data_IF_712077653881
#
_entry.id   IF_712077653881
#
_cell.length_a   1.000
_cell.length_b   1.000
_cell.length_c   1.000
_cell.angle_alpha   90.00
_cell.angle_beta   90.00
_cell.angle_gamma   90.00
#
_symmetry.space_group_name_H-M   'P 1'
#
loop_
_entity.id
_entity.type
_entity.pdbx_description
1 polymer ?
#
# COMPACT_ATOMS: atom_id res chain seq x y z
N UNK A 1 -42.68 -19.01 -60.33
CA UNK A 1 -44.00 -19.12 -59.13
C UNK A 1 -42.96 -19.44 -57.86
N UNK A 2 -42.35 -20.50 -57.37
CA UNK A 2 -41.45 -20.61 -56.54
C UNK A 2 -40.24 -19.39 -56.20
N UNK A 3 -39.73 -18.49 -57.28
CA UNK A 3 -38.92 -17.12 -57.06
C UNK A 3 -39.94 -16.00 -56.18
N UNK A 4 -41.13 -16.26 -56.49
CA UNK A 4 -41.99 -14.82 -56.15
C UNK A 4 -42.06 -15.70 -54.14
N UNK A 5 -42.68 -16.19 -53.85
CA UNK A 5 -42.39 -16.99 -53.06
C UNK A 5 -41.36 -17.37 -52.14
N UNK A 6 -40.62 -17.57 -52.27
CA UNK A 6 -39.10 -17.61 -51.89
C UNK A 6 -38.65 -15.87 -51.57
N UNK A 7 -38.66 -15.23 -52.52
CA UNK A 7 -38.88 -13.81 -51.79
C UNK A 7 -39.34 -12.92 -50.78
N UNK A 8 -40.48 -13.31 -50.77
CA UNK A 8 -41.94 -12.81 -49.86
C UNK A 8 -41.82 -13.52 -48.52
N UNK A 9 -40.81 -14.82 -48.54
CA UNK A 9 -40.52 -15.78 -47.26
C UNK A 9 -39.74 -15.18 -46.90
N UNK A 10 -38.56 -14.64 -48.01
CA UNK A 10 -37.10 -14.11 -47.04
C UNK A 10 -37.53 -12.56 -46.55
N UNK A 11 -38.20 -11.84 -47.33
CA UNK A 11 -38.57 -10.59 -47.00
C UNK A 11 -39.22 -10.74 -45.42
N UNK A 12 -40.47 -11.54 -45.34
CA UNK A 12 -40.74 -12.14 -44.05
C UNK A 12 -40.05 -12.44 -42.84
N UNK A 13 -38.93 -13.14 -43.13
CA UNK A 13 -38.02 -13.83 -42.04
C UNK A 13 -37.10 -12.39 -41.70
N UNK A 14 -36.56 -11.61 -42.62
CA UNK A 14 -36.00 -10.38 -42.50
C UNK A 14 -36.56 -9.33 -41.21
N UNK A 15 -38.03 -9.43 -41.84
CA UNK A 15 -38.93 -8.66 -40.62
C UNK A 15 -38.90 -9.36 -39.04
N UNK A 16 -39.13 -10.77 -39.40
CA UNK A 16 -39.07 -11.75 -38.31
C UNK A 16 -37.79 -11.58 -37.53
N UNK A 17 -36.57 -11.37 -38.35
CA UNK A 17 -35.29 -11.04 -37.17
C UNK A 17 -35.37 -9.93 -37.15
N UNK A 18 -35.46 -9.14 -37.58
CA UNK A 18 -35.97 -6.96 -37.37
C UNK A 18 -36.75 -7.33 -36.13
N UNK A 19 -37.76 -7.90 -36.26
CA UNK A 19 -38.72 -7.59 -34.92
C UNK A 19 -38.27 -8.51 -33.64
N UNK A 20 -37.46 -9.92 -33.76
CA UNK A 20 -36.88 -10.35 -32.70
C UNK A 20 -35.50 -9.76 -32.32
N UNK A 21 -35.02 -8.89 -32.88
CA UNK A 21 -33.44 -7.78 -32.82
C UNK A 21 -34.48 -6.96 -31.53
N UNK A 22 -35.21 -6.41 -32.23
CA UNK A 22 -35.58 -4.93 -31.23
C UNK A 22 -36.45 -5.26 -29.91
N UNK A 23 -37.70 -6.60 -30.25
CA UNK A 23 -38.30 -7.10 -29.33
C UNK A 23 -37.45 -7.46 -28.04
N UNK A 24 -36.37 -8.51 -27.93
CA UNK A 24 -35.91 -9.49 -27.49
C UNK A 24 -33.87 -9.30 -27.27
N UNK A 25 -33.20 -9.26 -28.47
CA UNK A 25 -31.84 -8.95 -28.20
C UNK A 25 -31.66 -7.82 -27.84
N UNK A 26 -31.89 -6.35 -28.76
CA UNK A 26 -31.48 -5.32 -28.17
C UNK A 26 -31.53 -5.29 -26.45
N UNK A 27 -32.88 -4.91 -25.76
CA UNK A 27 -33.53 -5.08 -25.08
C UNK A 27 -32.75 -6.24 -23.64
N UNK A 28 -32.24 -7.28 -24.38
CA UNK A 28 -31.38 -8.41 -22.96
C UNK A 28 -29.98 -7.98 -23.35
N UNK A 29 -29.34 -7.47 -24.18
CA UNK A 29 -28.19 -7.24 -24.29
C UNK A 29 -28.05 -5.27 -23.20
N UNK A 30 -29.10 -4.30 -23.46
CA UNK A 30 -28.73 -3.49 -22.37
C UNK A 30 -29.44 -3.44 -21.10
N UNK A 31 -30.11 -4.75 -20.54
CA UNK A 31 -30.19 -4.70 -19.12
C UNK A 31 -28.98 -5.88 -18.69
N UNK A 32 -28.17 -6.95 -19.44
CA UNK A 32 -27.17 -7.67 -19.43
C UNK A 32 -26.19 -5.98 -18.58
N UNK A 33 -26.06 -4.69 -19.67
CA UNK A 33 -24.92 -4.08 -19.16
C UNK A 33 -25.71 -2.70 -17.83
N UNK A 34 -26.84 -3.16 -17.63
CA UNK A 34 -27.47 -2.55 -16.43
C UNK A 34 -27.71 -3.18 -15.23
N UNK A 35 -27.96 -4.32 -15.23
CA UNK A 35 -28.11 -5.53 -14.18
C UNK A 35 -26.78 -5.76 -13.26
N UNK A 36 -25.72 -5.15 -14.04
CA UNK A 36 -24.32 -5.10 -13.65
C UNK A 36 -23.69 -3.85 -13.46
N UNK A 37 -23.88 -2.47 -12.44
CA UNK A 37 -22.84 -1.92 -12.21
C UNK A 37 -21.38 -2.85 -12.07
N UNK A 38 -20.87 -2.04 -14.04
CA UNK A 38 -19.57 -2.68 -14.11
C UNK A 38 -18.20 -2.32 -13.25
N UNK A 39 -18.81 -0.98 -12.56
CA UNK A 39 -17.89 -0.51 -11.72
C UNK A 39 -17.77 -1.74 -10.39
N UNK A 40 -18.69 -1.78 -9.71
CA UNK A 40 -19.01 -2.93 -8.62
C UNK A 40 -18.32 -4.27 -8.95
N UNK A 41 -18.62 -4.98 -10.08
CA UNK A 41 -17.87 -6.31 -10.16
C UNK A 41 -16.19 -5.93 -10.36
N UNK A 42 -15.98 -4.78 -10.99
CA UNK A 42 -14.84 -4.84 -11.38
C UNK A 42 -13.94 -4.58 -9.85
N UNK A 43 -14.78 -3.69 -8.92
CA UNK A 43 -14.16 -3.31 -7.92
C UNK A 43 -13.92 -4.64 -7.26
N UNK A 44 -15.12 -5.73 -7.04
CA UNK A 44 -15.20 -6.75 -6.11
C UNK A 44 -14.53 -7.69 -6.53
N UNK A 45 -14.35 -8.10 -8.17
CA UNK A 45 -13.18 -8.85 -9.02
C UNK A 45 -11.81 -9.23 -8.32
N UNK A 46 -11.74 -7.34 -8.41
CA UNK A 46 -10.22 -7.22 -8.29
C UNK A 46 -9.78 -7.76 -6.47
N UNK A 47 -10.61 -7.79 -5.36
CA UNK A 47 -10.99 -8.46 -4.19
C UNK A 47 -11.10 -9.94 -4.09
N UNK A 48 -11.01 -10.76 -5.45
CA UNK A 48 -12.40 -12.15 -5.75
C UNK A 48 -11.14 -12.75 -5.51
N UNK A 49 -9.82 -12.62 -6.11
CA UNK A 49 -8.13 -13.15 -6.37
C UNK A 49 -7.68 -13.37 -4.48
N UNK A 50 -8.03 -12.10 -3.27
CA UNK A 50 -7.51 -12.03 -2.19
C UNK A 50 -8.23 -12.65 -1.69
N UNK A 51 -9.65 -12.77 -1.66
CA UNK A 51 -10.68 -13.30 -0.66
C UNK A 51 -11.16 -14.41 -0.94
N UNK A 52 -11.05 -15.26 -0.76
CA UNK A 52 -11.67 -17.04 -1.09
C UNK A 52 -12.93 -16.84 -0.82
N UNK A 53 -13.42 -16.41 0.04
CA UNK A 53 -15.11 -16.72 0.38
C UNK A 53 -16.28 -15.27 -0.49
N UNK A 54 -15.53 -14.56 -0.89
CA UNK A 54 -16.16 -13.96 -2.40
C UNK A 54 -15.92 -14.25 -3.59
N UNK A 55 -15.16 -15.33 -3.65
CA UNK A 55 -15.04 -15.93 -4.88
C UNK A 55 -16.06 -17.23 -4.94
N UNK A 56 -16.31 -17.75 -4.62
CA UNK A 56 -17.31 -19.07 -3.94
C UNK A 56 -18.78 -18.14 -3.96
N UNK A 57 -18.92 -16.71 -3.96
CA UNK A 57 -20.63 -16.14 -3.87
C UNK A 57 -20.59 -15.59 -5.32
N UNK A 58 -19.79 -15.77 -6.32
CA UNK A 58 -19.98 -14.98 -7.33
C UNK A 58 -19.49 -16.27 -8.72
N UNK A 59 -19.67 -17.51 -8.81
CA UNK A 59 -19.20 -18.69 -9.71
C UNK A 59 -20.62 -18.59 -10.81
N UNK A 60 -20.75 -18.27 -11.97
CA UNK A 60 -22.16 -17.79 -12.64
C UNK A 60 -22.02 -18.04 -14.17
N UNK A 61 -20.97 -19.60 -14.15
CA UNK A 61 -20.52 -20.25 -15.31
C UNK A 61 -21.70 -20.29 -16.60
N UNK A 62 -23.21 -20.43 -16.41
CA UNK A 62 -24.00 -21.00 -17.43
C UNK A 62 -24.58 -19.92 -17.40
N UNK A 63 -24.58 -18.71 -17.21
CA UNK A 63 -25.05 -17.39 -17.61
C UNK A 63 -24.27 -16.87 -19.04
N UNK A 64 -22.66 -16.55 -18.81
CA UNK A 64 -22.25 -16.33 -19.97
C UNK A 64 -22.33 -16.98 -20.94
N UNK A 65 -22.23 -19.01 -20.86
CA UNK A 65 -22.46 -19.14 -21.88
C UNK A 65 -23.83 -19.48 -22.96
N UNK A 66 -24.70 -19.06 -22.47
CA UNK A 66 -26.01 -18.52 -23.17
C UNK A 66 -25.87 -17.05 -23.92
N UNK A 67 -25.45 -16.08 -23.25
CA UNK A 67 -25.19 -14.97 -23.83
C UNK A 67 -24.87 -15.35 -25.15
N UNK A 68 -23.23 -15.78 -25.04
CA UNK A 68 -22.10 -16.04 -25.92
C UNK A 68 -22.93 -17.05 -27.04
N UNK A 69 -23.45 -18.02 -26.80
CA UNK A 69 -24.12 -19.29 -28.13
C UNK A 69 -25.26 -18.01 -28.58
N UNK A 70 -26.17 -17.11 -27.90
CA UNK A 70 -27.20 -16.13 -28.32
C UNK A 70 -26.72 -15.09 -29.27
N UNK A 71 -25.81 -14.05 -29.51
CA UNK A 71 -24.78 -13.86 -29.79
C UNK A 71 -23.99 -14.21 -31.27
N UNK A 72 -23.18 -15.64 -30.90
CA UNK A 72 -22.97 -16.06 -31.62
C UNK A 72 -23.90 -16.80 -33.35
N UNK A 73 -25.22 -16.74 -32.29
CA UNK A 73 -26.49 -17.19 -33.44
C UNK A 73 -26.85 -15.96 -34.18
N UNK A 74 -27.19 -15.38 -33.26
CA UNK A 74 -27.26 -13.68 -34.13
C UNK A 74 -26.95 -13.06 -34.97
N UNK A 75 -24.90 -13.25 -34.76
CA UNK A 75 -24.00 -12.78 -35.64
C UNK A 75 -24.33 -13.44 -37.05
N UNK A 76 -24.63 -15.06 -36.92
CA UNK A 76 -24.75 -15.90 -38.25
C UNK A 76 -25.72 -15.59 -39.01
N UNK A 77 -26.81 -15.10 -38.35
CA UNK A 77 -28.15 -14.61 -38.48
C UNK A 77 -28.02 -13.67 -39.69
N UNK A 78 -27.60 -12.74 -38.98
CA UNK A 78 -26.71 -11.28 -40.02
C UNK A 78 -26.26 -11.63 -41.29
N UNK A 79 -25.85 -12.88 -41.22
CA UNK A 79 -25.00 -13.04 -42.35
C UNK A 79 -25.13 -13.80 -43.56
N UNK A 80 -26.86 -14.70 -43.13
CA UNK A 80 -27.11 -15.06 -43.66
C UNK A 80 -28.40 -14.16 -44.58
N UNK A 81 -28.70 -12.97 -44.06
CA UNK A 81 -29.92 -12.30 -44.55
C UNK A 81 -29.62 -10.68 -45.06
N UNK A 82 -28.02 -10.84 -44.86
CA UNK A 82 -27.04 -9.82 -45.46
C UNK A 82 -27.64 -9.49 -46.75
N UNK A 83 -27.79 -8.33 -47.96
CA UNK A 83 -28.87 -8.57 -48.83
C UNK A 83 -27.47 -8.50 -50.28
N UNK A 84 -26.18 -8.58 -50.34
CA UNK A 84 -25.12 -7.94 -51.32
C UNK A 84 -24.21 -9.28 -51.57
N UNK A 85 -24.21 -10.82 -50.97
CA UNK A 85 -23.52 -11.71 -51.48
C UNK A 85 -23.94 -13.44 -51.65
N UNK A 86 -22.85 -14.13 -52.24
CA UNK A 86 -23.55 -15.26 -52.32
C UNK A 86 -23.31 -15.89 -50.93
N UNK A 87 -24.74 -16.91 -50.21
CA UNK A 87 -24.34 -16.80 -49.28
C UNK A 87 -23.43 -18.27 -49.00
N UNK A 88 -22.26 -18.17 -48.05
CA UNK A 88 -21.51 -18.90 -48.05
C UNK A 88 -22.21 -20.50 -47.19
N UNK A 89 -21.69 -21.49 -47.58
CA UNK A 89 -21.89 -22.62 -47.17
C UNK A 89 -21.55 -22.72 -46.17
N UNK A 90 -20.68 -22.27 -45.04
CA UNK A 90 -20.38 -22.44 -43.76
C UNK A 90 -21.28 -22.25 -42.41
N UNK A 91 -22.05 -21.00 -42.97
CA UNK A 91 -22.95 -20.64 -42.27
C UNK A 91 -23.86 -21.34 -41.90
N UNK A 92 -24.15 -22.94 -42.54
CA UNK A 92 -25.62 -23.41 -42.60
C UNK A 92 -25.09 -24.23 -41.55
N UNK A 93 -25.95 -24.86 -40.65
CA UNK A 93 -26.13 -25.76 -39.91
C UNK A 93 -26.37 -27.45 -40.04
N UNK A 94 -25.37 -27.70 -39.36
CA UNK A 94 -24.81 -29.21 -39.66
C UNK A 94 -26.70 -30.25 -40.00
N UNK A 95 -27.65 -29.74 -38.80
CA UNK A 95 -29.20 -29.89 -38.35
C UNK A 95 -29.72 -29.76 -40.00
N UNK A 96 -29.57 -28.56 -40.13
CA UNK A 96 -30.47 -28.24 -42.05
C UNK A 96 -29.82 -29.29 -43.01
N UNK A 97 -28.59 -29.78 -43.02
CA UNK A 97 -28.16 -30.96 -43.85
C UNK A 97 -29.15 -31.56 -44.07
N UNK A 98 -29.08 -32.57 -42.95
CA UNK A 98 -29.68 -33.84 -42.77
C UNK A 98 -31.10 -33.83 -42.78
N UNK A 99 -31.82 -32.30 -42.89
CA UNK A 99 -33.27 -33.03 -43.35
C UNK A 99 -33.98 -32.45 -45.05
N UNK A 100 -32.59 -32.30 -45.34
CA UNK A 100 -32.31 -32.28 -47.19
C UNK A 100 -32.51 -33.69 -47.64
N UNK A 101 -31.71 -34.05 -47.16
CA UNK A 101 -30.75 -35.04 -47.58
C UNK A 101 -31.24 -36.18 -49.03
N UNK A 102 -32.76 -36.10 -49.24
CA UNK A 102 -33.44 -37.11 -49.80
C UNK A 102 -33.77 -36.77 -51.51
N UNK A 103 -33.69 -35.17 -51.49
CA UNK A 103 -33.91 -34.48 -52.89
C UNK A 103 -33.94 -33.26 -53.60
N UNK A 104 -32.43 -33.22 -53.19
CA UNK A 104 -32.15 -31.22 -53.55
C UNK A 104 -30.80 -30.96 -53.95
N UNK A 105 -30.04 -31.99 -55.53
CA UNK A 105 -28.85 -31.81 -55.08
C UNK A 105 -28.46 -30.54 -56.35
N UNK A 106 -29.02 -30.18 -57.41
CA UNK A 106 -28.96 -29.07 -57.86
C UNK A 106 -28.40 -27.54 -57.49
N UNK A 107 -29.33 -27.56 -56.54
CA UNK A 107 -29.83 -26.01 -55.58
C UNK A 107 -29.60 -25.98 -54.05
N UNK A 108 -28.57 -27.00 -53.35
CA UNK A 108 -28.64 -27.23 -52.30
C UNK A 108 -28.73 -26.21 -51.19
N UNK A 109 -27.82 -25.20 -51.46
CA UNK A 109 -27.41 -23.87 -50.45
C UNK A 109 -28.74 -23.00 -50.67
N UNK A 110 -29.34 -22.59 -51.69
CA UNK A 110 -30.96 -21.95 -52.10
C UNK A 110 -31.83 -22.52 -51.20
N UNK A 111 -32.18 -23.71 -51.55
CA UNK A 111 -33.28 -24.83 -50.52
C UNK A 111 -32.78 -24.52 -49.37
N UNK A 112 -31.74 -25.09 -48.76
CA UNK A 112 -31.47 -24.75 -47.46
C UNK A 112 -31.30 -23.61 -46.93
N UNK A 113 -31.11 -22.54 -47.17
CA UNK A 113 -31.29 -21.34 -46.40
C UNK A 113 -32.50 -21.35 -45.80
N UNK A 114 -33.88 -21.07 -46.66
CA UNK A 114 -34.51 -20.75 -45.58
C UNK A 114 -34.86 -21.71 -44.24
N UNK A 115 -35.13 -23.35 -44.37
CA UNK A 115 -34.98 -24.02 -43.03
C UNK A 115 -33.87 -23.84 -42.05
N UNK A 116 -33.12 -23.24 -42.64
CA UNK A 116 -31.83 -23.48 -42.24
C UNK A 116 -32.02 -21.91 -40.87
N UNK A 117 -32.44 -20.79 -41.37
CA UNK A 117 -32.98 -19.23 -41.09
C UNK A 117 -34.01 -19.84 -39.60
N UNK A 118 -35.17 -20.32 -39.90
CA UNK A 118 -35.97 -21.07 -39.65
C UNK A 118 -35.22 -21.94 -37.88
N UNK A 119 -34.20 -22.85 -37.89
CA UNK A 119 -33.86 -23.74 -37.32
C UNK A 119 -32.83 -22.68 -36.37
N UNK A 120 -32.57 -21.62 -36.59
CA UNK A 120 -31.78 -20.81 -35.71
C UNK A 120 -32.47 -19.77 -35.35
N UNK A 121 -33.65 -19.09 -36.10
CA UNK A 121 -34.24 -18.61 -35.45
C UNK A 121 -35.24 -19.16 -34.26
N UNK A 122 -35.51 -20.44 -33.94
CA UNK A 122 -36.29 -21.55 -33.26
C UNK A 122 -35.03 -21.58 -31.55
N UNK A 123 -33.92 -21.94 -32.21
CA UNK A 123 -32.73 -21.94 -31.25
C UNK A 123 -32.88 -20.57 -30.63
N UNK A 124 -32.65 -19.52 -31.20
CA UNK A 124 -32.40 -18.00 -30.86
C UNK A 124 -33.84 -17.73 -29.93
N UNK A 125 -34.45 -18.42 -30.10
CA UNK A 125 -36.41 -18.01 -29.41
C UNK A 125 -35.60 -18.96 -28.46
N UNK A 126 -35.66 -20.15 -28.25
CA UNK A 126 -35.37 -21.14 -27.39
C UNK A 126 -34.16 -20.69 -26.03
N UNK A 127 -33.33 -20.01 -26.73
CA UNK A 127 -32.12 -19.40 -25.78
C UNK A 127 -32.70 -18.44 -25.52
N UNK A 128 -33.36 -17.61 -25.55
CA UNK A 128 -33.99 -16.44 -25.25
C UNK A 128 -35.18 -16.36 -24.13
N UNK A 129 -35.80 -17.68 -24.39
CA UNK A 129 -36.47 -18.04 -23.39
C UNK A 129 -36.06 -18.46 -21.84
N UNK A 130 -34.60 -19.37 -22.31
CA UNK A 130 -33.94 -19.99 -21.23
C UNK A 130 -33.52 -18.64 -20.34
N UNK A 131 -32.97 -17.78 -21.38
CA UNK A 131 -32.46 -16.33 -20.97
C UNK A 131 -33.74 -15.57 -19.66
N UNK A 132 -34.95 -15.66 -20.55
CA UNK A 132 -35.89 -15.02 -19.63
C UNK A 132 -35.97 -15.60 -18.37
N UNK A 133 -36.03 -16.92 -18.24
CA UNK A 133 -36.07 -17.85 -17.24
C UNK A 133 -35.33 -17.75 -16.11
N UNK A 134 -33.67 -17.19 -16.79
CA UNK A 134 -33.05 -17.49 -15.70
C UNK A 134 -33.06 -15.71 -15.54
N UNK A 135 -33.09 -14.95 -15.94
CA UNK A 135 -34.01 -13.33 -15.15
C UNK A 135 -34.58 -13.17 -14.57
N UNK A 136 -36.07 -14.16 -14.40
CA UNK A 136 -37.16 -14.63 -13.81
C UNK A 136 -36.62 -15.17 -12.51
N UNK A 137 -35.74 -16.09 -12.63
CA UNK A 137 -35.03 -16.85 -11.28
C UNK A 137 -34.49 -15.62 -10.58
N UNK A 138 -33.34 -14.75 -11.47
CA UNK A 138 -32.90 -13.41 -10.99
C UNK A 138 -33.52 -12.34 -10.44
N UNK A 139 -34.99 -12.11 -10.67
CA UNK A 139 -36.03 -11.07 -10.44
C UNK A 139 -36.35 -11.39 -9.10
N UNK A 140 -36.36 -13.03 -8.38
CA UNK A 140 -36.93 -13.28 -7.63
C UNK A 140 -35.99 -13.43 -6.45
N UNK A 141 -34.06 -13.58 -7.21
CA UNK A 141 -33.38 -13.53 -6.36
C UNK A 141 -32.62 -12.31 -6.46
N UNK A 142 -33.27 -10.89 -6.50
CA UNK A 142 -32.90 -9.77 -6.49
C UNK A 142 -32.89 -9.42 -4.43
N UNK A 143 -33.01 -9.76 -3.78
CA UNK A 143 -33.40 -10.38 -1.82
C UNK A 143 -32.49 -10.89 -2.24
N UNK A 144 -32.12 -11.95 -2.50
CA UNK A 144 -30.60 -12.95 -2.78
C UNK A 144 -29.47 -12.29 -2.58
N UNK A 145 -29.55 -11.19 -4.19
CA UNK A 145 -28.59 -10.43 -4.36
C UNK A 145 -28.21 -9.32 -3.64
N UNK A 146 -29.02 -8.38 -2.97
CA UNK A 146 -28.80 -7.99 -1.58
C UNK A 146 -28.43 -8.33 -0.81
N UNK A 147 -28.91 -9.67 -0.09
CA UNK A 147 -28.46 -10.27 1.03
C UNK A 147 -26.94 -10.62 0.72
N UNK A 148 -26.47 -10.96 -0.75
CA UNK A 148 -25.16 -11.34 -0.98
C UNK A 148 -24.04 -9.87 -1.08
N UNK A 149 -24.93 -8.74 -0.91
CA UNK A 149 -24.05 -7.28 -1.37
C UNK A 149 -23.78 -6.66 0.30
N UNK A 150 -24.76 -6.78 1.23
CA UNK A 150 -24.88 -6.92 2.64
C UNK A 150 -24.18 -7.93 3.08
N UNK A 151 -24.24 -9.15 3.21
CA UNK A 151 -22.74 -10.08 3.74
C UNK A 151 -21.59 -9.10 3.27
N UNK A 152 -21.31 -9.26 1.90
CA UNK A 152 -19.90 -8.49 1.70
C UNK A 152 -19.29 -7.52 2.28
N UNK A 153 -20.60 -6.26 2.07
CA UNK A 153 -20.04 -5.20 3.23
C UNK A 153 -19.96 -5.39 4.00
N UNK A 154 -21.01 -6.54 5.38
CA UNK A 154 -20.42 -7.06 6.43
C UNK A 154 -19.13 -7.46 6.84
N UNK A 155 -18.63 -8.42 5.55
CA UNK A 155 -17.15 -8.66 5.98
C UNK A 155 -16.29 -8.29 5.72
N UNK A 156 -16.32 -7.29 4.39
CA UNK A 156 -15.40 -5.81 4.69
C UNK A 156 -15.29 -5.20 5.36
N UNK A 157 -16.42 -4.71 6.25
CA UNK A 157 -16.34 -3.64 7.58
C UNK A 157 -15.42 -4.06 8.19
N UNK A 158 -16.21 -5.78 8.56
CA UNK A 158 -15.17 -6.18 9.67
C UNK A 158 -14.00 -6.36 9.36
N UNK A 159 -13.27 -6.86 7.84
CA UNK A 159 -12.06 -6.68 7.32
C UNK A 159 -11.29 -5.48 7.92
N UNK A 160 -12.11 -3.99 7.71
CA UNK A 160 -11.31 -2.77 7.81
C UNK A 160 -11.56 -2.47 9.23
N UNK A 161 -12.29 -2.72 10.12
CA UNK A 161 -12.22 -2.74 11.84
C UNK A 161 -11.09 -3.60 12.04
N UNK A 162 -10.75 -4.77 11.80
CA UNK A 162 -9.40 -5.43 11.91
C UNK A 162 -8.05 -4.67 11.43
N UNK A 163 -8.48 -4.60 10.28
CA UNK A 163 -6.89 -3.71 9.84
C UNK A 163 -6.71 -2.57 10.63
N UNK A 164 -7.47 -1.95 10.83
CA UNK A 164 -7.39 -0.40 11.92
C UNK A 164 -6.86 -0.88 13.28
N UNK A 165 -7.58 -1.42 13.66
CA UNK A 165 -6.93 -2.50 14.63
C UNK A 165 -5.47 -2.37 15.34
N UNK A 166 -5.19 -3.50 13.65
CA UNK A 166 -4.30 -3.96 13.50
C UNK A 166 -2.85 -2.72 13.46
N UNK A 167 -3.57 -1.93 12.33
CA UNK A 167 -2.66 -0.73 12.38
C UNK A 167 -2.64 0.29 13.66
N UNK A 168 -3.44 0.54 14.74
CA UNK A 168 -3.40 0.90 15.73
C UNK A 168 -2.82 0.27 17.11
N UNK A 169 -2.04 -1.18 16.73
CA UNK A 169 -1.57 -1.67 17.63
C UNK A 169 -0.18 -1.57 17.34
N UNK A 170 0.39 -1.97 16.08
CA UNK A 170 1.86 -1.50 15.45
C UNK A 170 2.14 -0.19 15.44
N UNK A 171 1.50 0.99 15.28
CA UNK A 171 2.02 2.57 15.54
C UNK A 171 2.05 2.78 17.37
N UNK A 172 1.30 1.65 18.21
CA UNK A 172 1.55 2.01 19.32
C UNK A 172 3.39 1.97 19.96
N UNK A 173 2.78 0.45 19.00
CA UNK A 173 4.65 -0.25 19.39
C UNK A 173 5.76 1.05 18.76
N UNK A 174 5.04 1.17 17.56
CA UNK A 174 6.53 1.86 16.65
C UNK A 174 6.38 3.33 17.76
N UNK A 175 5.74 4.08 18.05
CA UNK A 175 5.71 4.86 19.01
C UNK A 175 6.65 4.74 20.38
N UNK A 176 6.87 3.28 20.90
CA UNK A 176 6.82 3.00 22.26
C UNK A 176 8.83 2.68 21.39
N UNK A 177 8.80 2.02 21.02
CA UNK A 177 9.70 1.65 20.16
C UNK A 177 11.00 2.81 19.97
N UNK A 178 10.37 3.89 19.23
CA UNK A 178 10.99 5.37 18.48
C UNK A 178 11.33 5.90 19.73
N UNK A 179 10.22 6.07 20.90
CA UNK A 179 10.85 6.87 21.80
C UNK A 179 12.07 5.82 22.86
N UNK A 180 11.90 5.06 22.44
CA UNK A 180 13.39 4.35 23.38
C UNK A 180 14.55 4.33 22.68
N UNK A 181 14.33 4.46 21.03
CA UNK A 181 15.76 4.28 19.91
C UNK A 181 16.23 6.11 19.78
N UNK A 182 15.69 6.35 20.58
CA UNK A 182 16.00 8.12 20.94
C UNK A 182 16.31 8.08 22.10
N UNK A 183 16.28 7.63 23.06
CA UNK A 183 17.09 7.70 24.21
C UNK A 183 18.30 6.93 24.03
N UNK A 184 18.68 5.91 23.44
CA UNK A 184 19.59 5.01 22.98
C UNK A 184 20.64 5.91 22.34
N UNK A 185 20.36 6.52 21.29
CA UNK A 185 20.95 7.26 20.53
C UNK A 185 21.71 8.76 21.25
N UNK A 186 20.57 9.12 22.27
CA UNK A 186 21.46 10.26 22.97
C UNK A 186 22.26 9.71 23.72
N UNK A 187 22.18 8.35 24.65
CA UNK A 187 23.42 7.85 25.15
C UNK A 187 24.30 7.45 24.19
N UNK A 188 24.34 6.65 23.35
CA UNK A 188 25.31 6.61 22.35
C UNK A 188 26.45 7.64 21.96
N UNK A 189 25.89 9.14 22.34
CA UNK A 189 26.66 10.61 21.85
C UNK A 189 27.15 10.72 23.37
N UNK A 190 26.62 10.21 24.55
CA UNK A 190 27.31 10.71 25.61
C UNK A 190 28.61 10.72 25.80
N UNK A 191 29.30 9.06 24.86
CA UNK A 191 30.96 9.27 25.06
C UNK A 191 31.43 10.85 24.00
N UNK A 192 30.84 11.27 23.37
CA UNK A 192 31.26 12.62 22.41
C UNK A 192 31.45 13.48 23.38
N UNK A 193 30.15 13.93 24.22
CA UNK A 193 30.12 15.04 24.92
C UNK A 193 31.03 14.80 26.12
N UNK A 194 31.18 13.51 26.78
CA UNK A 194 32.69 13.61 27.85
C UNK A 194 33.52 13.96 27.28
N UNK A 195 34.07 13.14 25.92
CA UNK A 195 35.37 13.14 25.15
C UNK A 195 35.89 14.67 24.69
N UNK A 196 34.84 15.42 24.77
CA UNK A 196 35.08 17.09 24.61
C UNK A 196 35.23 17.48 26.00
N UNK A 197 34.60 17.32 26.77
CA UNK A 197 34.67 18.10 28.67
C UNK A 197 35.91 17.53 28.63
N UNK A 198 36.90 16.38 28.21
CA UNK A 198 38.12 16.01 28.79
C UNK A 198 39.08 16.48 28.16
N UNK A 199 38.42 17.01 26.79
CA UNK A 199 40.27 18.22 25.76
C UNK A 199 39.68 19.32 26.55
N UNK A 200 38.34 20.11 27.29
CA UNK A 200 38.11 21.14 27.50
C UNK A 200 38.91 21.40 29.04
N UNK A 201 39.07 20.52 29.82
CA UNK A 201 40.00 20.48 31.31
C UNK A 201 41.19 20.33 30.69
N UNK A 202 41.45 19.53 30.04
CA UNK A 202 42.90 19.41 29.32
C UNK A 202 43.35 21.04 28.92
N UNK A 203 43.12 21.45 28.13
CA UNK A 203 43.20 22.86 28.21
C UNK A 203 43.24 23.97 28.84
N UNK A 204 42.48 24.13 29.81
CA UNK A 204 42.49 24.50 31.20
C UNK A 204 43.53 24.26 32.26
N UNK A 205 43.82 23.33 31.91
CA UNK A 205 44.78 22.45 33.33
C UNK A 205 46.22 22.79 32.62
N UNK A 206 46.82 23.17 31.19
CA UNK A 206 47.87 23.64 30.10
C UNK A 206 47.81 24.97 31.06
N UNK A 207 46.78 25.83 30.94
CA UNK A 207 46.54 27.54 31.24
C UNK A 207 46.93 27.94 32.38
N UNK A 208 46.59 26.91 33.75
CA UNK A 208 46.83 26.97 34.97
C UNK A 208 48.07 26.52 35.41
N UNK A 209 48.57 25.45 34.52
CA UNK A 209 50.25 24.92 34.84
C UNK A 209 51.23 25.87 34.31
N UNK A 210 51.02 26.68 33.52
CA UNK A 210 51.88 27.88 32.86
C UNK A 210 51.24 29.05 33.74
N UNK A 211 50.58 28.93 34.13
CA UNK A 211 50.12 30.32 35.43
C UNK A 211 51.20 30.28 36.59
N UNK A 212 50.62 29.06 36.69
CA UNK A 212 51.32 27.86 38.38
C UNK A 212 53.21 28.33 37.94
N UNK A 213 53.48 28.06 36.63
CA UNK A 213 55.21 28.46 36.79
C UNK A 213 55.65 29.69 36.64
N UNK A 214 54.15 30.84 35.77
CA UNK A 214 54.87 31.81 35.54
C UNK A 214 54.68 32.57 37.33
N UNK A 215 53.93 32.41 38.06
CA UNK A 215 53.88 33.07 39.16
C UNK A 215 55.11 32.08 40.14
N UNK A 216 55.55 31.18 40.01
CA UNK A 216 56.61 30.22 40.67
C UNK A 216 58.15 31.70 40.47
N UNK A 217 58.09 31.46 38.71
CA UNK A 217 59.44 32.25 38.76
C UNK A 217 58.92 33.70 39.40
N UNK A 218 58.16 34.51 39.11
CA UNK A 218 58.34 35.58 40.06
C UNK A 218 57.90 35.83 41.32
N UNK A 219 57.94 34.92 42.47
CA UNK A 219 58.27 34.65 43.11
C UNK A 219 59.85 34.42 43.43
N UNK A 220 60.20 33.37 42.65
CA UNK A 220 61.64 33.73 42.75
C UNK A 220 62.80 34.68 41.93
N UNK A 221 62.37 35.12 41.28
CA UNK A 221 63.02 36.68 41.19
C UNK A 221 62.57 37.55 42.16
N UNK A 222 61.42 37.69 43.30
CA UNK A 222 61.48 39.03 43.53
C UNK A 222 62.39 38.36 45.32
N UNK A 223 62.56 37.23 45.51
CA UNK A 223 63.32 36.99 46.53
C UNK A 223 64.78 36.60 46.16
N UNK A 224 65.27 36.98 45.25
CA UNK A 224 66.67 36.86 45.07
C UNK A 224 66.79 38.68 45.07
N UNK A 225 65.86 39.47 44.21
CA UNK A 225 66.13 41.25 44.77
C UNK A 225 65.75 41.46 45.99
N UNK A 226 65.12 40.62 47.02
CA UNK A 226 65.32 40.88 48.56
C UNK A 226 66.58 40.45 48.87
N UNK A 227 67.43 39.31 48.18
CA UNK A 227 68.47 39.17 49.23
C UNK A 227 69.26 40.42 48.63
N UNK A 228 69.53 40.65 47.52
CA UNK A 228 70.50 41.43 47.10
C UNK A 228 70.54 42.67 47.62
N UNK A 229 69.23 43.48 48.33
CA UNK A 229 68.74 44.52 48.38
C UNK A 229 69.07 44.90 49.98
N UNK A 230 69.92 43.99 50.43
CA UNK A 230 71.08 44.55 51.85
C UNK A 230 70.04 45.35 53.05
N UNK A 231 68.98 44.54 53.61
CA UNK A 231 67.93 45.38 54.94
C UNK A 231 68.19 46.36 55.59
N UNK A 232 67.67 47.42 55.09
CA UNK A 232 66.43 47.83 56.29
C UNK A 232 65.60 49.03 55.77
N UNK A 233 65.37 49.24 54.42
CA UNK A 233 64.66 49.98 53.46
C UNK A 233 63.05 50.12 53.44
N UNK A 234 62.72 51.03 53.07
CA UNK A 234 61.02 51.60 52.31
C UNK A 234 60.93 50.36 51.34
N UNK A 235 62.08 50.09 50.51
CA UNK A 235 61.98 49.39 49.27
C UNK A 235 61.94 47.87 49.68
N UNK A 236 62.78 47.33 50.87
CA UNK A 236 62.51 45.80 51.23
C UNK A 236 61.67 45.59 51.47
N UNK A 237 60.73 46.49 52.35
CA UNK A 237 59.29 46.29 53.47
C UNK A 237 58.56 45.62 51.93
N UNK A 238 58.24 46.95 51.04
CA UNK A 238 57.57 46.71 49.87
C UNK A 238 57.37 45.71 49.08
N UNK A 239 58.60 45.05 48.71
CA UNK A 239 59.24 43.70 47.87
C UNK A 239 58.83 42.46 48.73
N UNK A 240 59.08 42.75 50.21
CA UNK A 240 58.57 41.63 51.17
C UNK A 240 56.96 41.38 51.09
N UNK A 241 56.23 42.42 51.09
CA UNK A 241 54.45 42.38 51.23
C UNK A 241 53.71 41.93 49.48
N UNK A 242 54.99 42.41 48.55
CA UNK A 242 54.64 41.87 47.01
C UNK A 242 54.79 40.59 47.21
N UNK A 243 55.96 39.90 47.43
CA UNK A 243 56.58 38.24 48.15
C UNK A 243 55.60 37.54 48.29
N UNK A 244 54.86 38.28 49.67
CA UNK A 244 53.75 37.65 50.10
C UNK A 244 52.14 37.27 49.53
N UNK A 245 52.04 38.25 48.91
CA UNK A 245 50.81 38.39 47.79
C UNK A 245 51.14 37.47 46.66
N UNK A 246 52.09 37.33 45.75
CA UNK A 246 52.29 36.19 45.27
C UNK A 246 52.50 34.85 45.43
N UNK A 247 53.06 34.93 46.80
CA UNK A 247 53.16 33.28 47.26
C UNK A 247 51.26 32.80 47.30
N UNK A 248 50.67 33.43 47.75
CA UNK A 248 48.85 33.55 48.39
C UNK A 248 48.59 33.07 46.68
N UNK A 249 48.86 34.02 45.91
CA UNK A 249 48.15 33.56 44.33
C UNK A 249 48.68 32.39 43.55
N UNK A 250 50.12 32.09 44.08
CA UNK A 250 50.38 30.54 43.54
C UNK A 250 50.36 29.76 44.35
N UNK A 251 50.07 29.43 45.48
CA UNK A 251 49.14 28.66 46.20
C UNK A 251 47.60 28.46 46.26
N UNK A 252 47.02 29.40 45.72
CA UNK A 252 45.78 29.54 45.07
C UNK A 252 45.81 28.85 44.17
N UNK A 253 46.41 29.08 42.53
CA UNK A 253 46.47 28.73 41.77
C UNK A 253 46.86 27.27 41.31
N UNK A 254 47.96 27.50 42.41
CA UNK A 254 48.16 25.37 42.86
C UNK A 254 47.52 24.48 43.40
N UNK A 255 46.36 25.33 44.14
CA UNK A 255 45.30 24.27 44.47
C UNK A 255 43.84 24.54 43.24
N UNK A 256 43.98 25.52 42.86
CA UNK A 256 43.12 25.16 41.72
C UNK A 256 43.40 24.20 40.64
N UNK A 257 44.67 23.92 39.91
CA UNK A 257 45.15 22.92 39.51
C UNK A 257 45.34 21.77 39.93
N UNK A 258 45.45 21.27 40.81
CA UNK A 258 45.07 20.33 41.82
C UNK A 258 43.42 20.01 41.28
N UNK A 259 42.60 20.74 42.06
CA UNK A 259 41.31 20.12 41.98
C UNK A 259 41.04 19.62 39.99
N UNK A 260 41.54 21.01 39.46
CA UNK A 260 41.10 20.22 37.71
C UNK A 260 41.94 19.14 37.43
N UNK A 261 43.11 18.79 38.33
CA UNK A 261 43.43 17.55 37.61
C UNK A 261 42.88 16.25 38.20
N UNK A 262 42.42 16.57 39.03
CA UNK A 262 41.31 15.32 39.80
C UNK A 262 39.63 15.38 39.00
N UNK A 263 39.38 16.41 38.78
CA UNK A 263 38.37 17.01 37.79
C UNK A 263 38.75 15.72 36.33
N UNK A 264 39.78 16.34 35.41
CA UNK A 264 40.09 15.83 34.64
C UNK A 264 40.21 13.99 35.08
N UNK A 265 41.01 13.53 35.97
CA UNK A 265 40.98 12.42 36.16
C UNK A 265 39.64 11.69 36.65
N UNK A 266 38.77 11.81 36.73
CA UNK A 266 36.63 11.20 36.91
C UNK A 266 36.43 11.82 35.31
N UNK A 267 36.33 12.08 34.94
CA UNK A 267 36.37 12.20 33.54
C UNK A 267 36.81 11.15 32.34
N UNK A 268 37.96 11.16 32.57
CA UNK A 268 38.67 10.26 31.88
C UNK A 268 37.95 9.02 32.58
N UNK A 269 37.92 8.77 33.93
CA UNK A 269 37.91 7.44 34.11
C UNK A 269 36.05 7.04 33.96
N UNK A 270 35.28 8.15 33.81
CA UNK A 270 33.66 8.05 33.31
C UNK A 270 33.84 8.10 31.58
N UNK A 271 34.47 8.53 30.98
CA UNK A 271 34.88 7.91 29.57
C UNK A 271 35.22 6.81 29.15
N UNK A 272 36.54 5.91 30.10
CA UNK A 272 36.80 4.78 30.16
C UNK A 272 35.17 3.78 29.96
N UNK A 273 35.00 3.84 30.75
CA UNK A 273 33.62 3.03 31.03
C UNK A 273 32.65 3.80 30.33
N UNK A 274 32.35 4.34 29.92
CA UNK A 274 31.83 5.02 28.38
C UNK A 274 31.48 4.27 27.49
N UNK A 275 33.33 4.19 27.24
CA UNK A 275 33.51 3.13 25.97
C UNK A 275 33.49 1.52 25.96
N UNK A 276 33.35 1.19 27.23
CA UNK A 276 33.47 -0.38 27.31
C UNK A 276 31.52 -0.27 27.25
N UNK A 277 31.03 -0.03 27.34
CA UNK A 277 30.15 -0.20 27.14
C UNK A 277 29.13 0.00 25.99
N UNK A 278 29.83 1.30 24.89
CA UNK A 278 29.44 1.58 23.83
C UNK A 278 29.38 0.64 23.13
N UNK A 279 30.03 -0.41 22.80
CA UNK A 279 29.56 -1.33 21.51
C UNK A 279 28.34 -1.98 22.08
N UNK A 280 27.98 -2.56 23.27
CA UNK A 280 26.84 -3.14 23.60
C UNK A 280 25.64 -2.17 23.59
N UNK A 281 26.01 -1.34 23.71
CA UNK A 281 25.14 -0.06 23.77
C UNK A 281 24.32 0.44 21.82
N UNK A 282 25.71 0.84 21.07
CA UNK A 282 25.63 0.10 19.51
C UNK A 282 24.74 -0.73 18.83
N UNK A 283 24.96 -2.40 19.79
CA UNK A 283 24.09 -3.34 19.48
C UNK A 283 22.73 -3.09 19.62
N UNK A 284 22.27 -2.91 20.70
CA UNK A 284 20.61 -2.45 20.68
C UNK A 284 19.70 -1.49 20.12
N UNK A 285 21.13 -0.52 19.96
CA UNK A 285 20.22 0.79 18.78
C UNK A 285 20.13 0.02 17.40
N UNK A 286 20.87 -0.65 17.25
CA UNK A 286 20.81 -0.92 15.64
C UNK A 286 19.88 -2.33 15.67
N UNK A 287 19.48 -2.89 16.37
CA UNK A 287 18.76 -4.28 16.79
C UNK A 287 17.16 -3.19 16.78
N UNK A 288 17.21 -2.32 17.96
CA UNK A 288 16.31 -1.54 18.15
C UNK A 288 15.50 -0.65 16.92
N UNK A 289 16.25 -0.33 16.15
CA UNK A 289 16.10 0.68 14.81
C UNK A 289 15.85 -0.65 13.46
N UNK A 290 16.06 -1.60 13.64
CA UNK A 290 16.24 -2.78 12.96
C UNK A 290 14.61 -3.63 12.76
N UNK A 291 13.88 -3.04 14.22
CA UNK A 291 12.79 -3.30 14.63
C UNK A 291 11.79 -2.48 14.37
N UNK A 292 11.78 -0.91 14.56
CA UNK A 292 11.44 -0.15 13.79
C UNK A 292 11.16 -0.14 12.32
N UNK A 293 11.91 -0.29 11.45
CA UNK A 293 11.72 -0.39 9.79
C UNK A 293 11.25 -1.59 9.83
N UNK A 294 10.98 -3.11 10.45
CA UNK A 294 9.83 -3.84 10.69
C UNK A 294 8.60 -3.33 10.74
N UNK A 295 8.59 -2.39 12.00
CA UNK A 295 7.24 -2.25 12.17
C UNK A 295 6.81 -1.30 11.27
N UNK A 296 7.17 -0.31 10.27
CA UNK A 296 7.00 0.60 9.91
C UNK A 296 6.54 -0.30 8.74
N UNK A 297 7.10 -0.72 7.48
CA UNK A 297 7.07 -1.64 6.51
C UNK A 297 5.80 -2.75 6.76
N UNK A 298 5.42 -3.32 8.43
CA UNK A 298 4.05 -4.07 8.20
C UNK A 298 3.00 -2.96 7.94
N UNK A 299 3.05 -1.91 8.63
CA UNK A 299 2.28 -0.34 8.67
C UNK A 299 2.06 0.15 7.07
N UNK A 300 3.16 0.29 6.17
CA UNK A 300 2.63 0.24 5.02
C UNK A 300 2.27 -0.79 4.14
N UNK A 301 1.83 -1.87 4.42
CA UNK A 301 1.26 -3.22 3.97
C UNK A 301 0.03 -2.88 3.91
N UNK A 302 -0.40 -2.92 5.60
CA UNK A 302 -1.44 -2.99 6.78
C UNK A 302 -2.36 -1.11 5.83
N UNK A 303 -1.82 0.07 5.54
CA UNK A 303 -2.33 0.62 4.76
C UNK A 303 -3.03 1.05 3.47
N UNK A 304 -1.43 0.08 2.64
CA UNK A 304 -2.42 -0.48 1.35
C UNK A 304 -3.78 -1.50 1.51
N UNK A 305 -3.65 -2.75 2.10
CA UNK A 305 -4.39 -3.39 2.49
C UNK A 305 -5.86 -2.39 2.51
N UNK A 306 -6.10 -1.23 3.54
CA UNK A 306 -6.94 -0.79 4.14
C UNK A 306 -7.68 -0.08 3.01
N UNK A 307 -6.43 0.47 2.58
CA UNK A 307 -6.87 1.44 1.28
C UNK A 307 -7.45 0.99 0.07
N UNK A 308 -6.92 -0.76 -0.45
CA UNK A 308 -7.83 -1.30 -1.51
C UNK A 308 -8.96 -1.73 -1.05
N UNK A 309 -9.39 -2.00 0.66
CA UNK A 309 -10.51 -2.15 1.04
C UNK A 309 -11.76 -1.27 1.15
N UNK A 310 -11.37 0.23 1.76
CA UNK A 310 -12.07 0.78 1.41
C UNK A 310 -12.19 1.25 0.04
N UNK A 311 -11.50 1.21 -0.95
CA UNK A 311 -11.91 1.62 -2.08
C UNK A 311 -12.78 0.76 -2.94
N UNK A 312 -12.85 -0.35 -2.45
CA UNK A 312 -14.25 -1.68 -2.97
C UNK A 312 -15.26 -1.64 -1.99
N UNK A 313 -14.97 -1.01 -0.64
CA UNK A 313 -16.26 -0.80 -0.26
C UNK A 313 -17.26 0.45 -0.64
N UNK A 314 -16.65 0.94 -0.98
CA UNK A 314 -17.60 2.20 -1.70
C UNK A 314 -18.45 1.78 -2.72
N UNK A 315 -18.41 1.49 -3.68
CA UNK A 315 -19.03 1.03 -4.65
C UNK A 315 -20.46 0.36 -3.97
N UNK A 316 -20.31 -0.39 -3.07
CA UNK A 316 -21.46 -1.59 -2.19
C UNK A 316 -22.02 -1.07 -1.42
N UNK A 317 -21.41 0.40 -1.29
CA UNK A 317 -22.28 0.62 -0.25
C UNK A 317 -22.92 1.99 -0.98
N UNK A 318 -22.80 2.64 -1.55
CA UNK A 318 -23.02 3.26 -3.11
C UNK A 318 -24.29 2.58 -3.57
N UNK A 319 -24.19 0.77 -4.16
CA UNK A 319 -25.16 0.28 -4.57
C UNK A 319 -26.13 -0.25 -3.76
N UNK A 320 -26.02 -0.67 -2.28
CA UNK A 320 -27.30 -0.49 -1.32
C UNK A 320 -27.48 0.27 -1.43
N UNK A 321 -27.36 1.75 -0.89
CA UNK A 321 -27.85 2.90 -0.70
C UNK A 321 -28.78 3.38 -1.71
N UNK A 322 -29.10 2.85 -2.99
CA UNK A 322 -29.46 3.40 -4.37
C UNK A 322 -30.80 2.38 -4.01
N UNK A 323 -30.94 0.79 -4.04
CA UNK A 323 -31.55 0.08 -3.89
C UNK A 323 -32.75 -0.02 -2.39
N UNK A 324 -32.39 0.39 -1.33
CA UNK A 324 -33.61 0.95 -0.58
C UNK A 324 -34.10 2.39 -0.25
#
# INVERSE_FOLDING_TARGET
MYSRWFIENLQYLKSLKLQFDKAIYEPLQEKHKSIFGALVESSIMELKEDIEEIKELYSETNKDNVISRLKYLHERLEYLLEDEGEVDPIFFSLTSAQSLERNCQANGSFVRLVPDILKKMNKAGLLAEQWLHVLAVESASGEQRLGKLERVKTLLSDRLTNVNGEIGKIEKELDSESGELQNLLEREDRSVLIADRAKSLEQKLNKLHERVLQTYHQITDIRDLVKTAGGNDKFTTKLMADLKKKQKLHDEMSGKLKVAKYEKKLVEEDLSLELEIKPNLIRLTNGLQEKCEQLEVALDLLYKEREKIERAIKPVVDTVSMET
#
